data_IF_211914457407
#
_entry.id   IF_211914457407
#
_cell.length_a   1.000
_cell.length_b   1.000
_cell.length_c   1.000
_cell.angle_alpha   90.00
_cell.angle_beta   90.00
_cell.angle_gamma   90.00
#
_symmetry.space_group_name_H-M   'P 1'
#
loop_
_entity.id
_entity.type
_entity.pdbx_description
1 polymer ?
#
# COMPACT_ATOMS: atom_id res chain seq x y z
N UNK A 1 -30.83 -6.76 -2.37
CA UNK A 1 -29.72 -5.93 -3.55
C UNK A 1 -28.49 -5.68 -2.51
N UNK A 2 -28.38 -5.43 -1.24
CA UNK A 2 -27.64 -5.20 -0.35
C UNK A 2 -26.37 -6.08 -0.28
N UNK A 3 -27.05 -7.31 0.43
CA UNK A 3 -26.50 -8.55 0.48
C UNK A 3 -25.83 -9.48 -0.98
N UNK A 4 -26.43 -8.52 -2.20
CA UNK A 4 -25.51 -9.47 -3.26
C UNK A 4 -23.91 -8.49 -3.51
N UNK A 5 -24.33 -7.28 -3.15
CA UNK A 5 -23.04 -5.84 -3.43
C UNK A 5 -21.93 -6.87 -2.17
N UNK A 6 -22.44 -6.56 -0.85
CA UNK A 6 -21.80 -7.35 -0.07
C UNK A 6 -21.18 -8.87 -0.38
N UNK A 7 -21.97 -9.52 -0.84
CA UNK A 7 -21.26 -10.64 -1.54
C UNK A 7 -20.46 -10.46 -2.46
N UNK A 8 -20.28 -10.13 -3.46
CA UNK A 8 -18.98 -9.38 -4.91
C UNK A 8 -18.17 -8.78 -4.27
N UNK A 9 -18.46 -8.11 -2.85
CA UNK A 9 -17.51 -7.08 -2.86
C UNK A 9 -16.49 -7.98 -1.84
N UNK A 10 -16.69 -8.77 -0.71
CA UNK A 10 -16.07 -9.06 0.78
C UNK A 10 -15.82 -11.03 0.12
N UNK A 11 -16.80 -11.22 -0.71
CA UNK A 11 -16.48 -13.25 -0.76
C UNK A 11 -16.21 -13.35 -2.22
N UNK A 12 -16.61 -12.57 -3.38
CA UNK A 12 -16.03 -12.88 -4.77
C UNK A 12 -14.90 -12.16 -5.43
N UNK A 13 -14.50 -12.05 -6.57
CA UNK A 13 -13.86 -11.59 -7.60
C UNK A 13 -13.17 -10.20 -7.44
N UNK A 14 -13.86 -9.74 -6.55
CA UNK A 14 -13.11 -8.11 -6.45
C UNK A 14 -12.49 -8.07 -5.16
N UNK A 15 -12.64 -9.14 -4.26
CA UNK A 15 -12.47 -8.80 -2.70
C UNK A 15 -10.14 -9.17 -2.72
N UNK A 16 -9.89 -9.99 -3.91
CA UNK A 16 -8.54 -10.21 -3.46
C UNK A 16 -7.85 -8.90 -4.36
N UNK A 17 -8.02 -8.08 -5.84
CA UNK A 17 -8.19 -7.04 -5.73
C UNK A 17 -8.46 -5.66 -5.18
N UNK A 18 -9.15 -5.42 -4.23
CA UNK A 18 -9.51 -4.59 -3.66
C UNK A 18 -8.36 -4.50 -2.42
N UNK A 19 -8.30 -5.79 -1.77
CA UNK A 19 -7.30 -5.98 -0.59
C UNK A 19 -5.95 -4.91 -0.92
N UNK A 20 -5.72 -5.87 -2.48
CA UNK A 20 -4.23 -5.57 -2.73
C UNK A 20 -3.70 -4.18 -3.21
N UNK A 21 -5.16 -3.79 -3.86
CA UNK A 21 -5.08 -1.95 -3.66
C UNK A 21 -4.77 -1.35 -2.43
N UNK A 22 -5.43 -1.63 -1.37
CA UNK A 22 -5.73 -0.98 -0.60
C UNK A 22 -4.25 -1.33 0.10
N UNK A 23 -3.86 -2.32 0.26
CA UNK A 23 -2.74 -3.13 1.27
C UNK A 23 -1.00 -2.05 -0.37
N UNK A 24 -1.66 -2.19 -0.84
CA UNK A 24 0.06 -1.29 -1.68
C UNK A 24 -0.51 0.83 -1.58
N UNK A 25 -1.51 0.50 -2.08
CA UNK A 25 -2.12 2.22 -1.77
C UNK A 25 -1.42 2.44 0.04
N UNK A 26 -1.87 1.87 0.95
CA UNK A 26 -1.05 2.27 2.16
C UNK A 26 0.28 2.02 2.26
N UNK A 27 0.76 1.21 1.69
CA UNK A 27 2.29 1.23 1.38
C UNK A 27 3.22 2.31 0.54
N UNK A 28 2.95 2.81 -0.23
CA UNK A 28 3.04 3.95 -0.80
C UNK A 28 2.78 4.84 0.01
N UNK A 29 1.58 5.40 0.60
CA UNK A 29 1.55 6.66 1.56
C UNK A 29 2.45 6.49 2.15
N UNK A 30 1.88 5.60 3.28
CA UNK A 30 2.69 5.41 4.40
C UNK A 30 4.35 5.99 4.42
N UNK A 31 4.82 5.08 3.58
CA UNK A 31 6.72 4.97 3.00
C UNK A 31 6.49 6.79 2.56
N UNK A 32 5.57 7.08 1.77
CA UNK A 32 6.14 8.39 0.88
C UNK A 32 5.94 9.35 2.02
N UNK A 33 5.03 9.63 3.07
CA UNK A 33 4.36 10.63 4.03
C UNK A 33 6.08 10.22 5.32
N UNK A 34 6.51 9.39 5.50
CA UNK A 34 7.74 9.28 6.25
C UNK A 34 8.71 9.55 5.81
N UNK A 35 8.87 9.61 4.03
CA UNK A 35 10.08 10.34 3.64
C UNK A 35 10.11 11.87 3.85
N UNK A 36 8.64 12.67 3.14
CA UNK A 36 8.28 14.02 3.21
C UNK A 36 8.45 14.33 5.23
N UNK A 37 7.97 13.83 6.26
CA UNK A 37 8.21 14.20 6.88
C UNK A 37 9.21 13.34 7.58
N UNK A 38 9.91 13.69 7.93
CA UNK A 38 10.89 12.88 8.73
C UNK A 38 11.15 13.14 10.24
N UNK A 39 10.83 11.98 11.78
CA UNK A 39 10.77 12.35 12.83
C UNK A 39 11.79 13.43 12.86
N UNK A 40 11.74 14.40 14.45
CA UNK A 40 12.35 15.79 13.98
C UNK A 40 13.75 15.19 15.09
N UNK A 41 13.92 13.84 15.85
CA UNK A 41 15.08 13.22 16.16
C UNK A 41 14.95 11.27 16.03
N UNK A 42 16.11 11.36 15.84
CA UNK A 42 16.54 9.79 15.41
C UNK A 42 16.73 9.57 17.31
N UNK A 43 16.00 8.43 17.67
CA UNK A 43 16.24 8.07 18.85
C UNK A 43 17.27 7.71 19.17
N UNK A 44 17.71 7.41 20.33
CA UNK A 44 19.46 6.46 20.72
C UNK A 44 19.49 5.61 20.26
N UNK A 45 20.16 4.92 19.76
CA UNK A 45 20.94 3.89 19.22
C UNK A 45 20.07 3.31 17.62
N UNK A 46 19.46 4.87 16.85
CA UNK A 46 19.28 4.41 15.74
C UNK A 46 19.71 4.95 14.69
N UNK A 47 20.23 4.30 13.63
CA UNK A 47 21.19 4.67 12.74
C UNK A 47 21.33 6.34 12.29
N UNK A 48 22.78 6.67 12.01
CA UNK A 48 23.03 8.36 11.88
C UNK A 48 21.95 8.91 10.31
N UNK A 49 21.64 7.58 9.48
CA UNK A 49 20.71 7.63 8.24
C UNK A 49 20.20 6.20 8.39
N UNK A 50 19.03 6.73 8.07
CA UNK A 50 17.71 5.73 7.63
C UNK A 50 18.07 5.07 6.42
N UNK A 51 17.96 3.53 6.67
CA UNK A 51 18.24 2.91 4.92
C UNK A 51 17.03 3.24 4.37
N UNK A 52 17.51 4.64 3.26
CA UNK A 52 16.17 4.91 2.45
C UNK A 52 16.47 3.88 1.54
N UNK A 53 17.15 2.44 1.17
CA UNK A 53 17.11 2.00 -0.15
C UNK A 53 15.97 0.98 0.41
N UNK A 54 15.29 0.42 1.95
CA UNK A 54 14.49 -0.62 2.44
C UNK A 54 13.21 0.50 2.01
N UNK A 55 13.00 1.63 2.28
CA UNK A 55 12.04 2.36 2.36
C UNK A 55 11.04 2.36 1.04
N UNK A 56 12.53 2.87 -0.35
CA UNK A 56 12.06 2.97 -1.94
C UNK A 56 11.60 1.80 -2.29
N UNK A 57 11.88 0.31 -1.67
CA UNK A 57 11.99 -0.73 -2.64
C UNK A 57 10.18 -1.40 -1.83
N UNK A 58 9.78 -1.00 -0.35
CA UNK A 58 9.06 -1.08 0.13
C UNK A 58 7.86 -0.06 -1.05
N UNK A 59 7.86 0.98 -1.39
CA UNK A 59 7.24 1.76 -2.15
C UNK A 59 7.06 1.27 -3.52
N UNK A 60 7.93 0.88 -4.21
CA UNK A 60 7.94 0.40 -5.10
C UNK A 60 7.20 -1.13 -5.59
N UNK A 61 7.35 -1.95 -4.14
CA UNK A 61 6.38 -3.43 -4.13
C UNK A 61 5.11 -2.59 -4.69
N UNK A 62 4.63 -1.94 -3.38
CA UNK A 62 3.40 -1.11 -3.30
C UNK A 62 2.65 -0.99 -4.20
N UNK A 63 3.61 -0.28 -5.16
CA UNK A 63 2.89 0.38 -6.34
C UNK A 63 2.75 -0.10 -7.21
N UNK A 64 4.01 -1.16 -7.35
CA UNK A 64 3.15 -2.16 -8.33
C UNK A 64 2.13 -3.52 -8.37
N UNK A 65 1.98 -3.57 -6.95
CA UNK A 65 0.93 -3.98 -6.43
C UNK A 65 -0.77 -2.95 -6.50
N UNK A 66 -0.54 -2.38 -6.22
CA UNK A 66 -1.67 -1.21 -6.35
C UNK A 66 -1.86 -0.64 -8.21
N UNK A 67 -1.03 -0.93 -8.60
CA UNK A 67 -1.24 -0.63 -9.96
C UNK A 67 -1.72 -1.79 -10.66
N UNK A 68 -1.36 -3.25 -10.89
CA UNK A 68 -1.81 -4.07 -10.59
C UNK A 68 -3.20 -4.74 -10.37
N UNK A 69 -3.55 -3.96 -9.22
CA UNK A 69 -5.08 -4.56 -8.96
C UNK A 69 -6.19 -3.48 -9.08
N UNK A 70 -5.51 -2.20 -9.26
CA UNK A 70 -6.42 -1.31 -10.23
C UNK A 70 -6.40 -1.52 -11.84
N UNK A 71 -5.60 -2.09 -11.96
CA UNK A 71 -5.31 -2.77 -13.54
C UNK A 71 -6.71 -3.56 -13.74
N UNK A 72 -6.58 -4.83 -12.51
CA UNK A 72 -7.31 -5.58 -12.35
C UNK A 72 -9.07 -5.49 -12.04
N UNK A 73 -9.35 -4.65 -11.14
CA UNK A 73 -10.45 -3.82 -11.12
C UNK A 73 -11.17 -3.45 -12.30
N UNK A 74 -10.51 -2.47 -12.94
CA UNK A 74 -11.20 -2.16 -14.09
C UNK A 74 -11.32 -2.87 -15.13
N UNK A 75 -10.33 -3.88 -15.50
CA UNK A 75 -10.68 -4.82 -16.69
C UNK A 75 -11.73 -5.82 -16.02
N UNK A 76 -12.40 -5.51 -15.27
CA UNK A 76 -13.43 -7.23 -15.18
C UNK A 76 -14.68 -6.04 -15.27
#
# INVERSE_FOLDING_TARGET
MWALVVGEVFLGDRLLPLLVLALGGAMVVGNGAALFRPPPRAKAGELTRAPIARTVTMIGIGLVAAVWALASLVSR
#
